data_IF_857051493725
#
_entry.id   IF_857051493725
#
_cell.length_a   1.000
_cell.length_b   1.000
_cell.length_c   1.000
_cell.angle_alpha   90.00
_cell.angle_beta   90.00
_cell.angle_gamma   90.00
#
_symmetry.space_group_name_H-M   'P 1'
#
loop_
_entity.id
_entity.type
_entity.pdbx_description
1 polymer ?
#
# COMPACT_ATOMS: atom_id res chain seq x y z
N UNK A 1 28.27 4.63 -10.72
CA UNK A 1 26.60 4.75 -10.80
C UNK A 1 26.13 3.57 -9.49
N UNK A 2 26.07 4.28 -8.77
CA UNK A 2 25.35 2.90 -7.59
C UNK A 2 24.24 2.92 -8.29
N UNK A 3 23.56 1.82 -8.96
CA UNK A 3 21.94 1.45 -8.82
C UNK A 3 21.33 0.63 -7.78
N UNK A 4 20.91 1.40 -7.01
CA UNK A 4 19.81 0.81 -5.85
C UNK A 4 18.85 -0.11 -6.48
N UNK A 5 18.94 -1.08 -5.85
CA UNK A 5 18.18 -2.70 -6.73
C UNK A 5 16.48 -2.45 -5.64
N UNK A 6 16.23 -1.84 -4.93
CA UNK A 6 14.65 -1.31 -4.19
C UNK A 6 14.47 -0.33 -4.20
N UNK A 7 13.69 0.45 -4.62
CA UNK A 7 12.99 1.63 -4.00
C UNK A 7 12.00 1.33 -2.69
N UNK A 8 12.06 0.18 -2.10
CA UNK A 8 10.84 0.39 -1.15
C UNK A 8 10.83 1.03 0.10
N UNK A 9 10.11 1.34 0.23
CA UNK A 9 10.01 2.85 1.95
C UNK A 9 10.19 1.95 2.68
N UNK A 10 10.88 1.67 4.17
CA UNK A 10 10.59 0.82 5.03
C UNK A 10 10.97 2.88 6.27
N UNK A 11 10.22 2.92 6.47
CA UNK A 11 10.21 3.98 7.69
C UNK A 11 10.79 3.67 8.80
N UNK A 12 10.70 2.22 9.50
CA UNK A 12 11.51 2.34 10.69
C UNK A 12 13.10 2.53 10.88
N UNK A 13 13.73 1.94 9.05
CA UNK A 13 15.05 1.94 8.93
C UNK A 13 15.48 3.88 8.62
N UNK A 14 14.43 4.18 8.25
CA UNK A 14 14.58 5.90 7.54
C UNK A 14 14.56 6.82 8.94
N UNK A 15 14.14 6.61 9.98
CA UNK A 15 14.27 7.15 11.00
C UNK A 15 15.65 6.77 12.03
N UNK A 16 15.63 5.29 11.58
CA UNK A 16 16.99 5.25 12.77
C UNK A 16 18.95 6.07 11.55
N UNK A 17 18.32 6.13 10.56
CA UNK A 17 19.38 6.89 9.39
C UNK A 17 19.31 7.85 10.09
N UNK A 18 17.93 8.90 9.81
CA UNK A 18 17.71 9.63 10.48
C UNK A 18 18.38 10.55 11.81
N UNK A 19 18.34 9.71 12.89
CA UNK A 19 18.59 9.61 14.29
C UNK A 19 20.13 9.70 14.17
N UNK A 20 21.38 8.66 12.90
CA UNK A 20 22.05 8.61 12.93
C UNK A 20 22.59 10.08 12.11
N UNK A 21 22.26 10.48 11.16
CA UNK A 21 22.78 11.72 10.73
C UNK A 21 22.66 12.48 11.77
N UNK A 22 21.43 12.85 12.56
CA UNK A 22 21.30 13.66 13.86
C UNK A 22 21.97 14.05 14.43
N UNK A 23 22.62 12.85 15.01
CA UNK A 23 23.58 12.82 16.28
C UNK A 23 24.94 12.68 15.68
N UNK A 24 24.96 12.66 14.21
CA UNK A 24 26.83 12.42 13.44
C UNK A 24 27.76 13.37 13.86
N UNK A 25 27.34 14.81 14.05
CA UNK A 25 27.96 16.25 14.61
C UNK A 25 28.67 15.55 15.72
N UNK A 26 27.56 15.55 16.72
CA UNK A 26 27.61 15.19 18.22
C UNK A 26 28.80 14.14 19.02
N UNK A 27 27.85 13.22 18.12
CA UNK A 27 28.49 11.46 18.85
C UNK A 27 29.64 10.46 18.53
N UNK A 28 29.96 11.30 17.18
CA UNK A 28 30.63 10.44 15.98
C UNK A 28 32.33 10.91 15.54
N UNK A 29 32.09 12.35 16.14
CA UNK A 29 33.63 13.12 15.85
C UNK A 29 34.71 11.61 16.56
N UNK A 30 34.59 10.53 17.13
CA UNK A 30 35.98 9.82 17.37
C UNK A 30 35.41 8.33 16.70
N UNK A 31 34.54 8.23 15.41
CA UNK A 31 34.31 6.77 15.01
C UNK A 31 34.97 6.78 13.77
N UNK A 32 35.51 5.68 13.57
CA UNK A 32 36.41 5.61 12.26
C UNK A 32 35.50 5.34 10.79
N UNK A 33 36.16 5.48 10.33
CA UNK A 33 34.95 5.24 8.65
C UNK A 33 34.68 3.32 8.53
N UNK A 34 35.11 2.57 9.06
CA UNK A 34 34.82 1.20 9.11
C UNK A 34 34.04 1.00 10.01
N UNK A 35 33.68 1.68 11.44
CA UNK A 35 32.62 1.43 11.85
C UNK A 35 31.46 2.17 11.96
N UNK A 36 31.39 3.25 10.49
CA UNK A 36 30.44 3.90 10.39
C UNK A 36 29.90 2.79 9.05
N UNK A 37 30.51 2.41 8.33
CA UNK A 37 29.90 1.57 7.24
C UNK A 37 29.38 -0.11 8.30
N UNK A 38 30.03 -0.62 9.26
CA UNK A 38 29.34 -1.66 10.14
C UNK A 38 27.82 -0.99 10.88
N UNK A 39 27.67 -0.28 11.04
CA UNK A 39 26.47 0.50 11.44
C UNK A 39 25.61 0.89 10.56
N UNK A 40 25.98 1.32 9.46
CA UNK A 40 25.24 1.10 7.76
C UNK A 40 24.56 -0.36 7.76
N UNK A 41 25.12 -0.90 7.81
CA UNK A 41 25.22 -2.12 7.02
C UNK A 41 24.49 -3.09 8.46
N UNK A 42 24.75 -2.61 9.39
CA UNK A 42 23.06 -3.17 10.69
C UNK A 42 22.40 -2.53 10.27
N UNK A 43 22.17 -1.39 9.71
CA UNK A 43 20.80 -0.78 10.26
C UNK A 43 19.82 -1.30 8.19
N UNK A 44 20.69 -1.49 7.48
CA UNK A 44 20.44 -1.88 6.17
C UNK A 44 19.72 -3.57 6.31
N UNK A 45 20.86 -4.31 6.66
CA UNK A 45 20.33 -5.52 7.09
C UNK A 45 19.12 -6.05 8.22
N UNK A 46 18.43 -4.96 9.05
CA UNK A 46 17.79 -5.40 9.45
C UNK A 46 16.21 -5.89 8.95
N UNK A 47 15.85 -6.74 9.56
CA UNK A 47 14.45 -7.13 8.88
C UNK A 47 13.41 -6.30 8.74
N UNK A 48 12.07 -6.57 8.74
CA UNK A 48 10.97 -5.84 8.40
C UNK A 48 10.49 -6.26 9.69
N UNK A 49 9.53 -4.99 10.70
CA UNK A 49 9.09 -5.63 11.69
C UNK A 49 7.61 -6.40 11.62
N UNK A 50 7.40 -6.12 10.78
CA UNK A 50 5.73 -6.86 10.42
C UNK A 50 5.86 -7.80 9.71
N UNK A 51 5.19 -9.09 9.95
CA UNK A 51 5.22 -10.39 9.35
C UNK A 51 4.10 -9.70 8.27
N UNK A 52 4.46 -10.82 6.83
CA UNK A 52 3.38 -10.92 5.80
C UNK A 52 2.35 -10.92 6.18
N UNK A 53 1.81 -11.76 7.09
CA UNK A 53 0.23 -11.57 7.33
C UNK A 53 -0.45 -10.30 7.98
N UNK A 54 0.89 -9.97 8.68
CA UNK A 54 0.40 -8.49 9.87
C UNK A 54 0.16 -7.29 8.54
N UNK A 55 0.85 -7.46 7.09
CA UNK A 55 1.17 -6.10 6.36
C UNK A 55 -0.61 -7.11 5.62
N UNK A 56 -0.55 -7.94 5.24
CA UNK A 56 -2.01 -8.18 4.42
C UNK A 56 -2.80 -8.00 5.29
N UNK A 57 -3.30 -8.08 6.87
CA UNK A 57 -4.17 -7.32 7.49
C UNK A 57 -4.46 -5.82 7.54
N UNK A 58 -3.42 -5.49 7.60
CA UNK A 58 -2.88 -4.05 7.41
C UNK A 58 -3.77 -3.17 6.06
N UNK A 59 -3.41 -3.83 5.29
CA UNK A 59 -3.83 -3.51 3.61
C UNK A 59 -5.36 -4.01 3.85
N UNK A 60 -5.66 -4.90 4.07
CA UNK A 60 -7.19 -5.01 4.61
C UNK A 60 -7.65 -4.55 5.22
N UNK A 61 -7.54 -3.85 6.22
CA UNK A 61 -7.99 -2.74 6.85
C UNK A 61 -8.12 -1.16 6.29
N UNK A 62 -6.62 -0.99 5.72
CA UNK A 62 -6.62 0.66 4.76
C UNK A 62 -7.98 0.45 3.41
N UNK A 63 -7.83 -0.55 2.87
CA UNK A 63 -8.47 -0.77 1.84
C UNK A 63 -10.14 -0.62 2.08
N UNK A 64 -10.68 -1.80 3.02
CA UNK A 64 -12.00 -1.47 3.28
C UNK A 64 -12.62 -0.11 4.11
N UNK A 65 -11.53 0.39 5.05
CA UNK A 65 -11.87 1.82 4.70
C UNK A 65 -11.78 3.04 3.95
N UNK A 66 -10.59 2.84 3.49
CA UNK A 66 -11.02 3.77 2.19
C UNK A 66 -12.32 3.57 1.32
N UNK A 67 -12.53 2.46 1.05
CA UNK A 67 -13.69 2.05 -0.01
C UNK A 67 -14.71 2.79 0.72
N UNK A 68 -15.47 2.70 1.94
CA UNK A 68 -15.98 3.68 2.53
C UNK A 68 -16.01 5.02 2.34
N UNK A 69 -14.66 5.63 3.00
CA UNK A 69 -14.87 6.83 2.62
C UNK A 69 -14.95 7.17 1.29
N UNK A 70 -14.19 7.06 -0.18
CA UNK A 70 -15.00 7.32 -1.13
C UNK A 70 -16.24 6.85 -1.72
N UNK A 71 -17.27 6.43 -0.34
CA UNK A 71 -18.44 6.53 -0.87
C UNK A 71 -19.03 4.65 -0.99
N UNK A 72 -18.32 4.20 -0.66
CA UNK A 72 -18.88 2.42 -0.97
C UNK A 72 -19.37 2.35 0.22
N UNK A 73 -20.41 0.91 0.06
CA UNK A 73 -21.17 0.65 1.03
C UNK A 73 -20.47 -0.71 1.81
N UNK A 74 -21.23 -1.61 2.61
CA UNK A 74 -20.79 -2.71 3.35
C UNK A 74 -20.38 -4.03 2.43
N UNK A 75 -20.76 -4.22 1.41
CA UNK A 75 -20.52 -5.33 0.72
C UNK A 75 -19.15 -5.29 -0.02
N UNK A 76 -19.09 -3.74 -0.57
CA UNK A 76 -17.82 -3.32 -0.89
C UNK A 76 -16.51 -3.72 -0.14
N UNK A 77 -16.61 -2.74 0.75
CA UNK A 77 -15.50 -2.98 1.76
C UNK A 77 -15.53 -4.17 2.71
N UNK A 78 -16.76 -5.21 2.42
CA UNK A 78 -15.85 -6.34 2.52
C UNK A 78 -14.76 -7.11 1.66
N UNK A 79 -15.78 -7.24 0.74
CA UNK A 79 -14.78 -7.92 -0.73
C UNK A 79 -13.45 -7.35 -1.01
N UNK A 80 -13.76 -5.62 -0.65
CA UNK A 80 -12.31 -5.12 -0.95
C UNK A 80 -11.32 -5.40 0.85
N UNK A 81 -11.71 -5.68 1.85
CA UNK A 81 -11.22 -6.10 2.86
C UNK A 81 -10.15 -7.50 2.51
N UNK A 82 -10.80 -8.21 2.21
CA UNK A 82 -10.57 -9.93 1.98
C UNK A 82 -9.84 -9.99 1.00
N UNK A 83 -10.40 -9.01 -0.22
CA UNK A 83 -9.38 -8.86 -1.89
C UNK A 83 -7.97 -8.39 -1.25
N UNK A 84 -7.89 -6.95 -0.90
CA UNK A 84 -6.67 -6.25 -0.43
C UNK A 84 -5.56 -7.12 0.48
N UNK A 85 -6.16 -7.72 1.53
CA UNK A 85 -5.67 -8.07 2.64
C UNK A 85 -5.20 -9.72 2.08
N UNK A 86 -5.46 -10.74 0.81
CA UNK A 86 -5.11 -11.68 0.21
C UNK A 86 -3.82 -11.47 -0.99
N UNK A 87 -4.11 -10.13 -1.82
CA UNK A 87 -3.42 -9.45 -2.55
C UNK A 87 -2.17 -9.14 -1.83
N UNK A 88 -2.24 -8.63 -0.76
CA UNK A 88 -0.62 -8.10 -0.18
C UNK A 88 0.00 -9.25 0.39
N UNK A 89 -1.15 -9.56 1.09
CA UNK A 89 -0.33 -10.75 1.76
C UNK A 89 0.57 -11.96 0.32
N UNK A 90 0.33 -11.74 -0.59
CA UNK A 90 0.82 -12.86 -1.30
C UNK A 90 2.08 -12.00 -1.98
N UNK A 91 2.00 -10.74 -2.36
CA UNK A 91 2.59 -10.13 -2.43
C UNK A 91 3.77 -10.06 -1.55
N UNK A 92 3.73 -10.03 -0.53
CA UNK A 92 4.69 -9.57 0.67
C UNK A 92 5.66 -10.85 1.01
N UNK A 93 4.90 -11.84 0.85
CA UNK A 93 5.58 -13.14 0.69
C UNK A 93 6.28 -13.89 -0.38
N UNK A 94 5.60 -13.22 -1.85
CA UNK A 94 6.43 -12.74 -2.80
C UNK A 94 8.04 -12.48 -2.98
N UNK A 95 7.69 -11.00 -2.43
CA UNK A 95 8.54 -10.14 -1.93
C UNK A 95 10.48 -10.89 -0.90
N UNK A 96 9.74 -11.80 -0.52
CA UNK A 96 10.56 -12.84 1.12
C UNK A 96 11.34 -13.49 0.11
N UNK A 97 10.64 -14.11 -1.34
CA UNK A 97 11.59 -15.05 -2.04
C UNK A 97 12.58 -14.48 -3.28
N UNK A 98 12.47 -12.76 -2.93
CA UNK A 98 13.21 -12.39 -3.93
C UNK A 98 12.96 -12.48 -5.03
N UNK A 99 11.50 -12.69 -5.91
CA UNK A 99 10.84 -12.15 -6.54
C UNK A 99 10.73 -10.61 -6.91
N UNK A 100 11.16 -10.41 -8.25
CA UNK A 100 11.04 -8.92 -8.37
C UNK A 100 9.12 -8.14 -8.37
N UNK A 101 10.20 -6.71 -7.72
CA UNK A 101 8.89 -6.00 -7.55
C UNK A 101 7.48 -5.83 -8.34
N UNK A 102 7.87 -5.62 -9.77
CA UNK A 102 6.57 -5.74 -10.37
C UNK A 102 5.63 -7.10 -11.07
N UNK A 103 6.30 -8.33 -10.46
CA UNK A 103 5.97 -9.89 -11.01
C UNK A 103 4.78 -9.50 -9.56
N UNK A 104 5.32 -9.38 -8.73
CA UNK A 104 4.68 -9.58 -7.40
C UNK A 104 3.56 -8.62 -6.70
N UNK A 105 3.92 -7.95 -7.64
CA UNK A 105 2.52 -6.65 -7.91
C UNK A 105 1.78 -7.56 -8.91
N UNK A 106 1.93 -7.47 -9.96
CA UNK A 106 1.14 -7.69 -10.93
C UNK A 106 0.43 -9.30 -10.26
N UNK A 107 0.79 -10.38 -10.03
CA UNK A 107 0.30 -11.56 -8.95
C UNK A 107 -0.57 -11.08 -7.52
N UNK A 108 0.10 -9.89 -6.91
CA UNK A 108 -0.79 -9.39 -6.16
C UNK A 108 -2.12 -8.83 -6.36
N UNK A 109 -1.68 -7.81 -7.62
CA UNK A 109 -3.09 -7.25 -7.94
C UNK A 109 -4.69 -8.05 -8.47
N UNK A 110 -4.00 -9.41 -9.31
CA UNK A 110 -4.46 -10.07 -9.78
C UNK A 110 -5.61 -11.01 -8.71
N UNK A 111 -4.80 -11.71 -7.63
CA UNK A 111 -5.26 -12.32 -6.78
C UNK A 111 -6.45 -11.58 -5.73
N UNK A 112 -6.15 -9.73 -5.48
CA UNK A 112 -6.77 -9.43 -4.49
C UNK A 112 -7.79 -8.90 -5.53
N UNK A 113 -8.17 -8.82 -6.76
CA UNK A 113 -9.15 -8.46 -7.91
C UNK A 113 -10.43 -10.03 -7.95
N UNK A 114 -9.23 -11.10 -7.98
CA UNK A 114 -10.16 -12.62 -8.56
C UNK A 114 -10.93 -12.65 -7.05
N UNK A 115 -10.58 -12.29 -5.92
CA UNK A 115 -10.94 -12.65 -4.28
C UNK A 115 -11.81 -11.40 -4.48
N UNK A 116 -11.57 -10.01 -4.49
CA UNK A 116 -12.89 -9.27 -4.63
C UNK A 116 -14.39 -10.10 -5.45
N UNK A 117 -13.95 -10.32 -6.87
CA UNK A 117 -15.06 -10.84 -7.49
C UNK A 117 -15.45 -11.75 -6.71
N UNK A 118 -14.83 -13.13 -6.65
CA UNK A 118 -15.58 -14.40 -6.05
C UNK A 118 -16.09 -13.97 -4.30
N UNK A 119 -15.38 -12.59 -3.97
CA UNK A 119 -16.61 -12.37 -2.45
C UNK A 119 -17.65 -11.69 -3.14
N UNK A 120 -17.81 -10.64 -3.95
CA UNK A 120 -18.63 -10.32 -4.47
C UNK A 120 -19.92 -11.09 -4.48
N UNK A 121 -19.84 -12.07 -5.57
CA UNK A 121 -20.42 -13.30 -5.97
C UNK A 121 -21.00 -14.01 -4.92
N UNK A 122 -20.33 -14.40 -3.78
CA UNK A 122 -20.59 -15.21 -2.50
C UNK A 122 -21.85 -14.43 -1.81
N UNK A 123 -21.92 -12.99 -1.68
CA UNK A 123 -22.45 -11.96 -1.02
C UNK A 123 -23.81 -11.81 -1.86
N UNK A 124 -23.61 -11.83 -3.65
CA UNK A 124 -24.76 -11.65 -4.28
C UNK A 124 -25.43 -12.96 -4.02
N UNK A 125 -25.26 -13.88 -4.28
CA UNK A 125 -26.13 -15.18 -4.09
C UNK A 125 -26.41 -15.41 -2.50
N UNK A 126 -25.79 -15.27 -1.29
CA UNK A 126 -26.51 -15.13 -0.28
C UNK A 126 -27.25 -14.40 0.12
N UNK A 127 -26.91 -12.91 0.05
CA UNK A 127 -27.75 -11.96 0.25
C UNK A 127 -28.64 -11.21 -0.59
N UNK A 128 -28.60 -10.97 -1.86
CA UNK A 128 -29.29 -10.74 -2.97
C UNK A 128 -28.90 -9.39 -3.08
N UNK A 129 -27.49 -9.22 -2.57
CA UNK A 129 -27.15 -7.40 -2.75
C UNK A 129 -26.98 -7.70 -4.75
N UNK A 130 -27.37 -6.23 -4.65
CA UNK A 130 -27.38 -5.76 -6.32
C UNK A 130 -25.92 -5.57 -7.14
N UNK A 131 -26.08 -5.96 -7.95
CA UNK A 131 -25.10 -5.71 -9.14
C UNK A 131 -24.84 -4.47 -9.37
N UNK A 132 -24.82 -3.58 -8.71
CA UNK A 132 -24.37 -2.25 -9.03
C UNK A 132 -23.64 -1.62 -7.93
N UNK A 133 -23.06 -2.50 -7.05
CA UNK A 133 -22.06 -2.66 -6.11
C UNK A 133 -20.52 -2.74 -6.51
N UNK A 134 -20.25 -2.76 -7.63
CA UNK A 134 -18.96 -3.34 -8.14
C UNK A 134 -17.64 -2.40 -8.38
N UNK A 135 -18.27 -1.27 -8.00
CA UNK A 135 -17.27 -0.40 -7.92
C UNK A 135 -15.96 -0.38 -7.07
N UNK A 136 -16.24 -1.41 -5.88
CA UNK A 136 -15.48 -1.55 -4.88
C UNK A 136 -14.22 -2.62 -5.33
N UNK A 137 -14.27 -3.20 -6.88
CA UNK A 137 -13.24 -3.57 -7.41
C UNK A 137 -11.62 -2.93 -7.61
N UNK A 138 -11.57 -1.31 -8.00
CA UNK A 138 -10.94 -0.71 -7.55
C UNK A 138 -10.14 -0.72 -6.43
N UNK A 139 -11.09 -0.73 -5.22
CA UNK A 139 -10.52 -0.67 -4.14
C UNK A 139 -9.75 -1.57 -3.43
N UNK A 140 -9.89 -2.74 -4.07
CA UNK A 140 -9.46 -4.30 -4.02
C UNK A 140 -7.72 -4.11 -3.74
N UNK A 141 -7.44 -3.25 -5.02
CA UNK A 141 -5.99 -2.38 -5.60
C UNK A 141 -5.35 -1.59 -5.03
N UNK A 142 -6.21 -1.19 -4.07
CA UNK A 142 -5.07 0.82 -3.61
C UNK A 142 -4.03 -0.01 -2.81
N UNK A 143 -3.94 -0.66 -1.90
CA UNK A 143 -2.49 -1.09 -1.47
C UNK A 143 -1.57 -1.06 -2.24
N UNK A 144 -1.99 -1.07 -3.50
CA UNK A 144 -0.24 -1.07 -4.51
C UNK A 144 0.26 0.40 -4.93
N UNK A 145 -1.17 1.52 -4.56
CA UNK A 145 -0.92 2.64 -5.39
C UNK A 145 0.52 3.40 -4.10
N UNK A 146 1.45 3.57 -5.16
CA UNK A 146 3.20 3.99 -4.29
C UNK A 146 2.74 5.94 -4.08
N UNK A 147 1.93 6.01 -3.18
CA UNK A 147 1.42 6.90 -2.58
C UNK A 147 3.15 7.69 -2.15
N UNK A 148 3.85 7.35 -1.08
CA UNK A 148 4.73 7.47 -0.47
C UNK A 148 5.90 7.89 -1.95
N UNK A 149 6.40 7.23 -2.64
CA UNK A 149 7.19 7.22 -3.83
C UNK A 149 6.28 8.94 -4.60
N UNK A 150 5.31 9.08 -4.96
CA UNK A 150 4.66 10.30 -5.64
C UNK A 150 5.02 11.50 -4.61
N UNK A 151 4.72 11.25 -3.42
CA UNK A 151 5.06 12.79 -2.55
C UNK A 151 6.54 12.68 -2.55
N UNK A 152 7.06 11.98 -2.67
CA UNK A 152 9.05 12.03 -2.14
C UNK A 152 9.96 12.08 -3.47
N UNK A 153 8.82 12.01 -4.65
CA UNK A 153 9.11 12.43 -6.21
C UNK A 153 9.41 13.68 -6.01
N UNK A 154 8.03 14.66 -5.98
CA UNK A 154 7.35 15.75 -6.23
C UNK A 154 8.34 16.31 -5.35
N UNK A 155 8.59 15.94 -4.08
CA UNK A 155 10.00 17.14 -2.78
C UNK A 155 11.20 16.87 -3.25
N UNK A 156 11.41 16.10 -4.10
CA UNK A 156 13.28 16.14 -4.39
C UNK A 156 12.75 17.02 -5.63
N UNK A 157 12.23 17.07 -7.41
CA UNK A 157 11.57 17.90 -7.90
C UNK A 157 11.90 19.19 -7.53
N UNK A 158 10.72 19.77 -6.09
CA UNK A 158 10.46 21.32 -5.61
C UNK A 158 11.82 21.90 -5.26
N UNK A 159 12.70 20.57 -4.66
CA UNK A 159 13.92 21.13 -4.28
C UNK A 159 15.28 20.78 -5.57
N UNK A 160 15.05 20.99 -6.82
CA UNK A 160 15.80 20.70 -7.76
C UNK A 160 16.77 19.36 -8.10
N UNK A 161 16.67 18.29 -7.37
CA UNK A 161 17.53 16.71 -7.36
C UNK A 161 15.83 16.77 -8.37
N UNK A 162 16.31 16.77 -9.34
CA UNK A 162 15.46 16.53 -10.88
C UNK A 162 15.80 14.84 -11.30
N UNK A 163 17.00 14.56 -11.10
CA UNK A 163 17.53 12.89 -10.82
C UNK A 163 16.76 11.99 -10.19
N UNK A 164 16.86 12.32 -9.08
CA UNK A 164 16.23 11.36 -7.83
C UNK A 164 14.96 11.32 -7.67
N UNK A 165 14.57 12.88 -8.03
CA UNK A 165 12.97 12.92 -8.53
C UNK A 165 12.18 12.16 -9.61
N UNK A 166 12.57 12.09 -10.88
CA UNK A 166 12.52 11.37 -12.28
C UNK A 166 12.72 10.38 -12.02
N UNK A 167 13.80 9.61 -11.15
CA UNK A 167 13.66 7.95 -11.19
C UNK A 167 12.76 7.88 -10.21
N UNK A 168 12.27 8.12 -9.10
CA UNK A 168 11.02 7.65 -8.17
C UNK A 168 10.04 8.18 -9.12
N UNK A 169 9.52 9.24 -9.34
CA UNK A 169 8.34 9.16 -10.49
C UNK A 169 8.12 8.05 -11.48
N UNK A 170 9.04 7.62 -12.15
CA UNK A 170 9.49 6.79 -13.34
C UNK A 170 9.11 5.13 -12.59
N UNK A 171 9.29 4.86 -11.56
CA UNK A 171 9.03 3.82 -10.51
C UNK A 171 7.80 3.62 -10.30
N UNK A 172 7.20 5.27 -9.76
CA UNK A 172 5.89 4.91 -9.32
C UNK A 172 4.65 4.98 -10.31
N UNK A 173 5.23 5.36 -11.26
CA UNK A 173 4.35 5.46 -12.74
C UNK A 173 4.26 3.76 -13.31
N UNK A 174 5.35 2.85 -13.29
CA UNK A 174 5.67 1.82 -13.62
C UNK A 174 4.66 0.88 -12.67
N UNK A 175 5.16 0.82 -11.54
CA UNK A 175 4.01 0.42 -10.33
C UNK A 175 2.36 0.31 -10.61
N UNK A 176 2.22 1.58 -10.99
CA UNK A 176 0.57 2.28 -11.33
C UNK A 176 0.39 1.24 -12.34
N UNK A 177 0.91 1.33 -13.45
CA UNK A 177 0.61 1.06 -14.72
C UNK A 177 0.33 -0.33 -14.69
N UNK A 178 1.27 -1.15 -14.07
CA UNK A 178 1.55 -2.54 -14.30
C UNK A 178 0.11 -3.40 -13.48
N UNK A 179 -0.07 -2.46 -12.00
CA UNK A 179 -1.50 -2.51 -11.47
C UNK A 179 -2.65 -2.50 -12.31
N UNK A 180 -2.82 -1.36 -12.67
CA UNK A 180 -4.16 -0.64 -13.82
C UNK A 180 -4.60 -1.83 -15.07
N UNK A 181 -3.11 -2.38 -15.85
CA UNK A 181 -3.19 -2.88 -16.19
C UNK A 181 -3.74 -4.62 -16.26
N UNK A 182 -3.24 -5.40 -15.15
CA UNK A 182 -3.44 -6.05 -14.27
C UNK A 182 -4.53 -6.25 -13.80
N UNK A 183 -5.30 -5.40 -13.09
CA UNK A 183 -6.78 -4.69 -12.99
C UNK A 183 -7.69 -5.44 -14.05
N UNK A 184 -7.19 -4.40 -15.16
CA UNK A 184 -8.02 -4.18 -16.83
C UNK A 184 -8.27 -5.51 -16.97
N UNK A 185 -7.29 -6.43 -17.46
CA UNK A 185 -6.96 -7.58 -17.96
C UNK A 185 -8.15 -8.22 -17.26
N UNK A 186 -8.10 -8.53 -15.83
CA UNK A 186 -8.88 -9.37 -15.25
C UNK A 186 -10.66 -8.66 -15.27
N UNK A 187 -10.62 -7.62 -15.16
CA UNK A 187 -11.99 -7.12 -15.77
C UNK A 187 -12.39 -7.53 -17.31
N UNK A 188 -11.31 -7.54 -17.98
CA UNK A 188 -11.70 -7.82 -19.45
C UNK A 188 -12.23 -9.74 -19.71
N UNK A 189 -11.45 -10.43 -18.68
CA UNK A 189 -11.45 -11.68 -19.39
C UNK A 189 -12.73 -12.32 -18.30
N UNK A 190 -13.46 -11.64 -17.43
CA UNK A 190 -14.68 -12.08 -16.20
C UNK A 190 -15.79 -11.09 -16.87
N UNK A 191 -15.95 -10.29 -18.24
CA UNK A 191 -16.47 -9.00 -18.67
C UNK A 191 -17.20 -8.21 -17.23
N UNK A 192 -16.30 -7.96 -16.58
CA UNK A 192 -16.59 -7.26 -14.95
C UNK A 192 -16.79 -5.83 -15.72
N UNK A 193 -18.06 -5.17 -15.20
CA UNK A 193 -17.75 -3.75 -15.96
C UNK A 193 -17.95 -2.61 -14.43
N UNK A 194 -17.04 -2.49 -13.59
CA UNK A 194 -17.21 -1.36 -12.49
C UNK A 194 -17.72 -0.51 -12.71
N UNK A 195 -18.88 -0.27 -12.36
CA UNK A 195 -20.43 0.79 -11.80
C UNK A 195 -19.78 2.07 -10.83
N UNK A 196 -20.09 2.79 -10.72
CA UNK A 196 -20.02 3.93 -9.77
C UNK A 196 -20.57 3.77 -8.36
N UNK A 197 -20.17 3.80 -7.28
CA UNK A 197 -20.55 3.76 -5.74
C UNK A 197 -21.94 4.77 -5.84
N UNK A 198 -23.00 3.74 -5.85
CA UNK A 198 -24.33 4.29 -5.11
C UNK A 198 -24.44 5.10 -4.00
N UNK A 199 -24.71 6.25 -3.55
CA UNK A 199 -24.62 6.99 -2.73
C UNK A 199 -25.32 6.20 -1.59
N UNK A 200 -24.50 6.20 -0.63
CA UNK A 200 -24.81 5.96 0.77
C UNK A 200 -26.03 6.89 1.92
N UNK A 201 -27.26 6.55 1.55
CA UNK A 201 -28.13 7.09 1.95
C UNK A 201 -28.37 7.29 3.66
N UNK A 202 -26.94 8.09 4.36
CA UNK A 202 -27.33 8.43 5.78
C UNK A 202 -27.53 9.83 6.07
N UNK A 203 -27.21 9.94 7.12
CA UNK A 203 -27.57 11.34 7.78
C UNK A 203 -26.41 11.41 7.69
N UNK A 204 -25.99 13.16 7.10
CA UNK A 204 -24.75 13.81 7.38
C UNK A 204 -24.04 13.59 8.41
N UNK A 205 -24.45 14.11 9.53
CA UNK A 205 -24.14 13.50 11.15
C UNK A 205 -23.88 12.20 10.89
N UNK A 206 -23.96 11.09 11.31
CA UNK A 206 -23.94 9.93 11.11
C UNK A 206 -22.65 9.94 9.89
N UNK A 207 -22.89 10.18 8.83
CA UNK A 207 -21.70 9.72 7.79
C UNK A 207 -20.30 10.50 8.39
N UNK A 208 -20.20 11.81 8.58
CA UNK A 208 -19.09 12.33 9.40
C UNK A 208 -18.47 11.72 10.76
N UNK A 209 -19.48 11.10 12.01
CA UNK A 209 -18.78 10.47 13.04
C UNK A 209 -18.20 8.82 12.44
N UNK A 210 -18.97 8.38 11.25
CA UNK A 210 -18.49 6.78 11.00
C UNK A 210 -16.90 7.15 9.97
N UNK A 211 -16.92 8.30 9.31
CA UNK A 211 -16.19 8.70 8.93
C UNK A 211 -14.66 8.99 9.22
N UNK A 212 -14.69 9.34 10.79
CA UNK A 212 -13.65 9.79 11.38
C UNK A 212 -13.31 8.30 11.78
N UNK A 213 -13.57 7.34 12.29
CA UNK A 213 -13.08 6.11 12.41
C UNK A 213 -12.20 5.38 11.52
N UNK A 214 -12.98 5.53 9.83
CA UNK A 214 -12.90 4.75 8.85
C UNK A 214 -11.59 5.29 8.31
N UNK A 215 -11.31 7.24 8.70
CA UNK A 215 -9.94 7.48 8.22
C UNK A 215 -8.71 7.60 9.27
N UNK A 216 -8.79 7.16 10.42
CA UNK A 216 -8.10 6.11 11.28
C UNK A 216 -8.04 5.09 10.67
N UNK A 217 -8.42 4.31 10.62
CA UNK A 217 -7.89 3.36 10.11
C UNK A 217 -7.77 2.56 9.10
N UNK A 218 -8.15 3.49 7.98
CA UNK A 218 -7.44 3.62 6.82
C UNK A 218 -5.25 3.90 6.60
N UNK A 219 -5.11 5.24 7.62
CA UNK A 219 -4.28 5.62 7.99
C UNK A 219 -3.52 5.01 8.22
N UNK A 220 -3.87 3.80 9.99
CA UNK A 220 -3.37 3.08 10.40
C UNK A 220 -2.46 2.09 9.72
N UNK A 221 -3.78 1.56 9.00
CA UNK A 221 -3.25 0.39 8.04
C UNK A 221 -1.97 0.67 7.28
N UNK A 222 -2.11 1.70 6.21
CA UNK A 222 -1.44 2.21 5.18
C UNK A 222 0.36 2.20 6.31
N UNK A 223 0.32 2.94 7.29
CA UNK A 223 1.09 3.52 8.02
C UNK A 223 2.09 1.65 8.76
N UNK A 224 1.43 1.04 8.90
CA UNK A 224 1.61 -0.30 9.26
C UNK A 224 2.05 -1.27 8.27
N UNK A 225 1.71 -0.56 6.79
CA UNK A 225 2.25 -1.50 5.40
C UNK A 225 3.77 -0.66 4.92
N UNK A 226 3.80 0.49 5.57
CA UNK A 226 5.26 0.89 5.11
C UNK A 226 6.14 0.72 6.39
N UNK A 227 5.65 -0.29 7.28
CA UNK A 227 6.77 -0.46 8.48
C UNK A 227 6.92 0.63 9.64
N UNK A 228 6.36 1.24 9.65
CA UNK A 228 6.25 2.21 10.93
C UNK A 228 6.46 2.02 11.99
N UNK A 229 7.01 2.69 12.99
CA UNK A 229 6.73 2.06 14.38
C UNK A 229 5.17 2.79 14.89
N UNK A 230 4.80 1.87 15.89
CA UNK A 230 3.90 2.27 16.76
C UNK A 230 4.11 3.35 17.68
N UNK A 231 5.22 3.84 17.88
CA UNK A 231 5.43 5.19 18.74
C UNK A 231 5.32 6.23 18.39
N UNK A 232 5.39 6.09 16.69
CA UNK A 232 5.19 7.24 16.14
C UNK A 232 4.00 7.57 15.24
N UNK A 233 2.80 6.79 15.71
CA UNK A 233 1.46 6.78 14.96
C UNK A 233 0.50 7.42 16.07
#
# INVERSE_FOLDING_TARGET
>A
VLSLPNTGVNTDKLNILEELVGNFQKDFSFLTVDEIYELIDKIESRPKKYSAFVSGAAAALACGAFIFLLGGGWPEMICSFVGAGLGNFTRAKMGKQKITTLASTAVGVAIACLTYMACFRILEVAFQVSAQHEAGYIGAMLFVIPGFPFITSMLDISKLDMRSGLERLAYAITITTVATLVGWLVALLFNYHPENFIPLRLSPLLLLLLRLPASFCGVYGFSLMFNLSLIHI
#
